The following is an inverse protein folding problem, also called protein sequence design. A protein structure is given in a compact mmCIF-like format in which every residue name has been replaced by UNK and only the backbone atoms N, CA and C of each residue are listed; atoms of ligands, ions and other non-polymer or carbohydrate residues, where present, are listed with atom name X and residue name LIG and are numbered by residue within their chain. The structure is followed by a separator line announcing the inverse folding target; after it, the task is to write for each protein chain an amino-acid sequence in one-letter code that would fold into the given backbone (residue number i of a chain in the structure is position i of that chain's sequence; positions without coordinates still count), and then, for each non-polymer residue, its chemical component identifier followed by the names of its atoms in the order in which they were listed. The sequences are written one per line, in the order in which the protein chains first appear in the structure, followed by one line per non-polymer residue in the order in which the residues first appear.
data_IF_068521867249
#
_entry.id   IF_068521867249
#
_cell.length_a   1.000
_cell.length_b   1.000
_cell.length_c   1.000
_cell.angle_alpha   90.00
_cell.angle_beta   90.00
_cell.angle_gamma   90.00
#
_symmetry.space_group_name_H-M   'P 1'
#
loop_
_entity.id
_entity.type
_entity.pdbx_description
1 polymer ?
#
# COMPACT_ATOMS: atom_id res chain seq x y z
N UNK A 1 -8.35 50.08 15.91
CA UNK A 1 -7.46 49.13 16.70
C UNK A 1 -6.71 48.16 16.25
N UNK A 2 -6.29 47.81 15.11
CA UNK A 2 -5.81 46.51 14.90
C UNK A 2 -5.25 45.57 15.79
N UNK A 3 -5.55 44.96 16.37
CA UNK A 3 -5.00 43.68 17.31
C UNK A 3 -4.07 43.03 16.57
N UNK A 4 -2.83 43.46 16.48
CA UNK A 4 -1.87 42.64 15.87
C UNK A 4 -1.83 41.27 17.03
N UNK A 5 -2.27 40.33 16.49
CA UNK A 5 -1.93 38.94 16.95
C UNK A 5 0.10 38.47 16.78
N UNK A 6 0.20 38.73 17.61
CA UNK A 6 2.22 38.29 17.93
C UNK A 6 2.23 37.27 16.90
N UNK A 7 2.79 37.19 15.39
CA UNK A 7 3.67 35.65 15.05
C UNK A 7 3.89 35.05 16.61
N UNK A 8 2.98 33.59 15.97
CA UNK A 8 3.62 32.42 17.06
C UNK A 8 5.38 32.40 16.98
N UNK A 9 5.38 31.88 17.81
CA UNK A 9 7.57 31.65 18.09
C UNK A 9 7.41 30.46 17.28
N UNK A 10 8.05 30.39 16.02
CA UNK A 10 8.80 28.94 14.91
C UNK A 10 8.58 27.72 16.04
N UNK A 11 8.98 28.16 17.40
CA UNK A 11 9.45 26.64 17.65
C UNK A 11 8.01 26.59 18.84
N UNK A 12 6.82 26.92 19.08
CA UNK A 12 5.90 26.77 19.54
C UNK A 12 4.91 26.45 18.39
N UNK A 13 5.01 26.67 17.30
CA UNK A 13 4.36 26.43 15.99
C UNK A 13 4.79 24.30 15.67
N UNK A 14 6.36 24.34 15.71
CA UNK A 14 6.61 23.11 15.83
C UNK A 14 6.10 22.19 16.62
N UNK A 15 5.97 22.58 17.89
CA UNK A 15 5.28 21.57 19.08
C UNK A 15 3.89 21.57 18.76
N UNK A 16 3.21 22.55 18.60
CA UNK A 16 1.86 22.22 18.31
C UNK A 16 1.64 21.36 17.60
N UNK A 17 1.99 21.68 16.29
CA UNK A 17 1.91 20.72 14.89
C UNK A 17 2.20 19.01 15.70
N UNK A 18 3.44 19.10 16.12
CA UNK A 18 4.30 17.42 16.67
C UNK A 18 2.64 17.24 17.34
N UNK A 19 2.06 17.69 18.35
CA UNK A 19 1.21 17.33 19.16
C UNK A 19 -0.23 17.13 19.15
N UNK A 20 -0.40 18.15 17.48
CA UNK A 20 -1.99 17.67 16.91
C UNK A 20 -1.85 16.32 16.27
N UNK A 21 -0.77 16.05 15.26
CA UNK A 21 0.07 15.00 14.70
C UNK A 21 -0.03 13.90 15.36
N UNK A 22 0.54 13.82 16.51
CA UNK A 22 0.28 12.65 17.46
C UNK A 22 -0.44 12.45 18.23
N UNK A 23 -1.73 13.30 18.22
CA UNK A 23 -2.73 13.11 19.29
C UNK A 23 -3.60 12.56 17.95
N UNK A 24 -3.75 12.72 16.56
CA UNK A 24 -4.44 12.26 15.30
C UNK A 24 -4.04 10.83 15.62
N UNK A 25 -2.59 10.19 15.64
CA UNK A 25 -2.38 9.18 15.34
C UNK A 25 -3.14 8.07 16.74
N UNK A 26 -3.17 8.63 17.86
CA UNK A 26 -3.67 8.14 19.25
C UNK A 26 -4.85 7.80 18.79
N UNK A 27 -5.83 9.10 18.41
CA UNK A 27 -7.20 8.73 17.77
C UNK A 27 -7.72 7.80 17.07
N UNK A 28 -6.36 7.88 16.13
CA UNK A 28 -6.30 6.70 14.92
C UNK A 28 -6.61 5.30 15.49
N UNK A 29 -5.25 5.30 16.73
CA UNK A 29 -5.47 3.69 17.53
C UNK A 29 -6.20 3.32 17.97
N UNK A 30 -6.87 4.69 18.61
CA UNK A 30 -8.30 4.06 19.70
C UNK A 30 -9.34 4.10 18.78
N UNK A 31 -9.71 4.80 17.47
CA UNK A 31 -11.13 4.31 16.95
C UNK A 31 -10.56 3.16 16.08
N UNK A 32 -9.56 2.44 15.80
CA UNK A 32 -8.90 1.09 15.02
C UNK A 32 -9.14 0.20 16.31
N UNK A 33 -8.80 0.42 17.84
CA UNK A 33 -9.50 -0.83 18.62
C UNK A 33 -10.86 -0.83 18.79
N UNK A 34 -11.55 0.51 18.83
CA UNK A 34 -12.84 0.41 18.89
C UNK A 34 -13.60 -0.03 17.53
N UNK A 35 -13.03 -0.46 16.54
CA UNK A 35 -13.52 -1.85 15.03
C UNK A 35 -14.36 0.03 14.44
N UNK A 36 -14.16 1.30 14.37
CA UNK A 36 -14.63 1.56 13.58
C UNK A 36 -14.60 1.62 11.95
N UNK A 37 -15.51 1.31 11.26
CA UNK A 37 -15.42 1.00 9.85
C UNK A 37 -15.00 2.12 8.86
N UNK A 38 -15.32 3.23 9.35
CA UNK A 38 -14.46 4.42 8.71
C UNK A 38 -13.09 4.55 8.86
N UNK A 39 -12.68 4.27 10.29
CA UNK A 39 -11.28 4.46 10.40
C UNK A 39 -10.59 3.08 9.84
N UNK A 40 -11.36 2.16 10.04
CA UNK A 40 -10.31 0.64 9.59
C UNK A 40 -10.28 0.90 8.05
N UNK A 41 -11.27 1.69 7.27
CA UNK A 41 -11.12 1.66 5.85
C UNK A 41 -10.35 2.77 5.50
N UNK A 42 -10.42 4.05 5.87
CA UNK A 42 -9.22 5.07 5.88
C UNK A 42 -8.01 5.20 6.64
N UNK A 43 -7.50 3.97 7.29
CA UNK A 43 -6.57 3.92 8.24
C UNK A 43 -5.07 4.17 7.57
N UNK A 44 -4.72 3.61 6.60
CA UNK A 44 -3.34 4.08 5.58
C UNK A 44 -3.40 5.22 5.70
N UNK A 45 -4.54 6.10 5.06
CA UNK A 45 -4.31 7.77 4.82
C UNK A 45 -4.17 8.50 6.07
N UNK A 46 -5.17 8.30 6.91
CA UNK A 46 -5.27 8.79 8.76
C UNK A 46 -3.91 8.32 9.25
N UNK A 47 -3.33 7.32 8.94
CA UNK A 47 -1.88 7.44 9.81
C UNK A 47 -0.35 7.91 8.96
N UNK A 48 -0.62 7.76 7.56
CA UNK A 48 0.50 8.16 7.00
C UNK A 48 0.63 9.69 6.93
N UNK A 49 -0.76 10.46 6.98
CA UNK A 49 -0.72 12.47 6.77
C UNK A 49 0.28 12.76 8.45
N UNK A 50 -0.23 12.46 9.58
CA UNK A 50 0.47 12.66 10.61
C UNK A 50 1.44 12.51 10.86
N UNK A 51 2.00 10.85 9.97
CA UNK A 51 2.98 10.26 9.84
C UNK A 51 4.50 11.68 9.17
N UNK A 52 3.85 11.85 8.32
CA UNK A 52 4.69 12.20 7.32
C UNK A 52 5.29 14.15 8.21
N UNK A 53 3.68 14.92 8.44
CA UNK A 53 3.59 15.94 9.59
C UNK A 53 5.07 16.03 10.52
N UNK A 54 4.79 14.68 11.16
CA UNK A 54 5.82 14.43 12.21
C UNK A 54 7.15 14.34 11.74
N UNK A 55 7.63 13.45 10.95
CA UNK A 55 8.90 13.66 10.19
C UNK A 55 9.40 15.18 9.15
N UNK A 56 8.34 15.36 8.81
CA UNK A 56 8.48 17.17 8.52
C UNK A 56 9.30 17.71 9.54
N UNK A 57 8.48 17.85 10.72
CA UNK A 57 8.49 18.80 12.18
C UNK A 57 9.56 18.47 12.70
N UNK A 58 9.97 17.02 12.77
CA UNK A 58 11.49 16.62 13.33
C UNK A 58 12.64 17.14 12.36
N UNK A 59 12.16 17.52 10.98
CA UNK A 59 13.59 18.20 10.16
C UNK A 59 13.55 19.09 10.42
N UNK A 60 12.57 20.18 10.85
CA UNK A 60 12.50 21.62 11.24
C UNK A 60 12.94 22.07 12.76
N UNK A 61 13.25 20.68 13.54
CA UNK A 61 14.10 20.59 15.06
C UNK A 61 15.66 20.23 14.60
N UNK A 62 15.51 19.92 13.71
CA UNK A 62 17.07 19.36 13.28
C UNK A 62 17.84 20.58 12.20
N UNK A 63 16.95 21.98 12.11
CA UNK A 63 17.47 22.67 11.49
C UNK A 63 17.03 23.32 10.21
N UNK A 64 16.20 22.04 9.39
CA UNK A 64 15.88 22.04 8.09
C UNK A 64 14.85 22.80 7.96
N UNK A 65 14.53 22.78 6.14
CA UNK A 65 12.92 23.64 6.07
C UNK A 65 11.74 22.62 6.01
N UNK A 66 10.86 23.45 6.65
CA UNK A 66 9.57 22.49 6.22
C UNK A 66 9.18 22.46 5.00
N UNK A 67 8.46 21.56 4.72
CA UNK A 67 7.36 21.18 3.41
C UNK A 67 6.30 22.23 3.43
N UNK A 68 5.89 22.39 4.48
CA UNK A 68 4.63 23.20 4.79
C UNK A 68 4.90 24.69 4.68
N UNK A 69 6.33 25.05 4.61
CA UNK A 69 6.49 26.54 3.96
C UNK A 69 6.81 26.50 2.56
N UNK A 70 6.69 25.48 1.77
CA UNK A 70 7.00 25.53 0.62
C UNK A 70 5.91 24.78 -0.41
N UNK A 71 4.37 25.10 -0.14
CA UNK A 71 3.28 25.21 -0.41
C UNK A 71 3.39 24.46 -1.86
N UNK A 72 3.93 25.26 -3.13
CA UNK A 72 3.84 24.61 -4.63
C UNK A 72 4.96 23.43 -4.04
N UNK A 73 6.15 23.23 -3.43
CA UNK A 73 6.59 22.24 -3.60
C UNK A 73 6.17 21.15 -3.01
N UNK A 74 5.28 21.09 -2.11
CA UNK A 74 4.57 20.27 -1.04
C UNK A 74 3.30 19.69 -2.60
N UNK A 75 3.07 20.27 -2.80
CA UNK A 75 1.55 20.17 -3.33
C UNK A 75 2.58 19.02 -5.02
N UNK A 76 3.48 19.82 -5.27
CA UNK A 76 4.07 19.15 -6.46
C UNK A 76 5.00 17.99 -6.57
N UNK A 77 5.24 17.40 -4.79
CA UNK A 77 5.81 16.27 -4.31
C UNK A 77 4.81 15.54 -4.18
N UNK A 78 3.62 15.61 -3.76
CA UNK A 78 2.20 14.71 -3.34
C UNK A 78 1.85 14.34 -4.77
N UNK A 79 1.89 15.22 -5.82
CA UNK A 79 1.01 15.33 -7.44
C UNK A 79 2.02 14.29 -7.94
N UNK A 80 3.90 14.74 -8.01
CA UNK A 80 4.33 13.44 -8.64
C UNK A 80 4.32 11.98 -7.28
N UNK A 81 4.13 12.05 -6.46
CA UNK A 81 4.36 10.63 -5.58
C UNK A 81 3.11 9.92 -6.21
N UNK A 82 2.28 10.37 -6.54
CA UNK A 82 1.56 9.42 -6.42
C UNK A 82 1.23 8.69 -8.31
N UNK A 83 1.48 9.77 -8.98
CA UNK A 83 1.96 9.15 -10.69
C UNK A 83 2.87 8.94 -11.04
N UNK A 84 4.17 8.75 -9.78
CA UNK A 84 4.96 7.42 -9.70
C UNK A 84 5.15 6.18 -9.18
N UNK A 85 4.04 6.08 -8.66
CA UNK A 85 3.11 4.90 -8.11
C UNK A 85 2.75 4.74 -9.15
N UNK A 86 1.72 5.13 -9.76
CA UNK A 86 0.93 4.87 -11.06
C UNK A 86 1.65 4.27 -11.62
N UNK A 87 3.01 4.27 -12.05
CA UNK A 87 4.13 3.99 -13.28
C UNK A 87 4.10 2.64 -12.42
N UNK A 88 4.48 2.16 -11.26
CA UNK A 88 4.46 0.90 -10.78
C UNK A 88 2.94 0.08 -11.00
N UNK A 89 2.02 0.48 -10.61
CA UNK A 89 0.71 0.19 -10.86
C UNK A 89 0.82 -0.40 -12.38
N UNK A 90 0.99 0.39 -13.36
CA UNK A 90 0.91 0.30 -14.36
C UNK A 90 1.55 -1.00 -14.92
N UNK A 91 3.11 -1.25 -14.72
CA UNK A 91 3.83 -2.09 -14.61
C UNK A 91 3.14 -3.88 -13.63
N UNK A 92 2.75 -3.26 -12.76
CA UNK A 92 2.26 -4.40 -11.49
C UNK A 92 0.88 -5.14 -12.49
N UNK A 93 0.40 -4.60 -13.62
CA UNK A 93 -0.40 -5.08 -14.21
C UNK A 93 0.07 -6.31 -15.05
N UNK A 94 1.24 -6.49 -15.25
CA UNK A 94 1.53 -7.64 -15.94
C UNK A 94 2.56 -8.27 -15.27
N UNK A 95 3.00 -7.45 -14.17
CA UNK A 95 3.98 -8.66 -12.97
C UNK A 95 2.67 -9.47 -12.08
N UNK A 96 1.74 -8.85 -11.53
CA UNK A 96 0.84 -9.09 -10.32
C UNK A 96 1.27 -9.61 -9.38
N UNK A 97 2.52 -8.79 -9.04
CA UNK A 97 3.34 -8.99 -7.78
C UNK A 97 2.11 -9.25 -6.56
N UNK A 98 1.82 -7.56 -6.77
CA UNK A 98 0.43 -7.23 -5.80
C UNK A 98 -0.74 -7.12 -6.34
N UNK A 99 -1.56 -7.27 -5.71
CA UNK A 99 -3.33 -7.01 -5.32
C UNK A 99 -4.28 -6.44 -4.28
N UNK A 100 -5.22 -5.64 -4.55
CA UNK A 100 -5.91 -4.78 -3.52
C UNK A 100 -6.59 -5.34 -2.79
N UNK A 101 -7.31 -5.61 -1.80
CA UNK A 101 -8.32 -6.11 -1.45
C UNK A 101 -9.75 -5.34 -0.28
N UNK A 102 -10.82 -5.71 -0.09
CA UNK A 102 -11.49 -4.87 0.67
C UNK A 102 -11.11 -3.42 0.53
N UNK A 103 -10.99 -2.37 -0.91
CA UNK A 103 -11.06 -1.19 -1.23
C UNK A 103 -12.81 -0.13 -0.72
N UNK A 104 -12.83 0.76 -0.92
CA UNK A 104 -13.84 1.43 -1.16
C UNK A 104 -15.03 0.55 -2.07
N UNK A 105 -16.40 0.01 -1.73
CA UNK A 105 -16.97 -0.31 -3.06
C UNK A 105 -17.89 1.21 -4.06
N UNK A 106 -17.27 2.55 -3.26
CA UNK A 106 -17.71 3.61 -4.13
C UNK A 106 -16.59 4.21 -4.80
N UNK A 107 -16.79 4.06 -6.17
CA UNK A 107 -15.96 4.39 -6.83
C UNK A 107 -15.19 5.58 -7.35
N UNK A 108 -15.69 6.76 -6.49
CA UNK A 108 -15.08 7.83 -6.26
C UNK A 108 -14.17 7.89 -5.45
N UNK A 109 -14.91 7.38 -4.06
CA UNK A 109 -14.22 7.33 -2.87
C UNK A 109 -12.90 6.36 -2.67
N UNK A 110 -13.16 5.30 -3.54
CA UNK A 110 -11.93 4.20 -4.28
C UNK A 110 -11.03 4.91 -4.63
N UNK A 111 -11.16 5.65 -5.67
CA UNK A 111 -9.94 6.19 -6.68
C UNK A 111 -9.28 7.76 -5.84
N UNK A 112 -10.30 8.30 -4.85
CA UNK A 112 -9.90 9.25 -4.38
C UNK A 112 -9.00 8.76 -3.14
N UNK A 113 -9.32 7.55 -2.25
CA UNK A 113 -8.65 6.99 -1.14
C UNK A 113 -7.10 6.34 -1.95
N UNK A 114 -7.04 5.81 -2.82
CA UNK A 114 -5.83 5.49 -3.42
C UNK A 114 -4.97 6.42 -4.10
N UNK A 115 -5.55 7.88 -4.61
CA UNK A 115 -4.84 8.58 -5.18
C UNK A 115 -3.98 9.39 -3.93
N UNK A 116 -4.35 9.79 -2.86
CA UNK A 116 -4.10 10.04 -1.23
C UNK A 116 -3.09 9.00 -0.73
N UNK A 117 -3.06 7.76 -0.74
CA UNK A 117 -2.51 6.77 -0.38
C UNK A 117 -1.18 6.98 -1.14
N UNK A 118 -1.33 6.65 -2.49
CA UNK A 118 0.05 6.42 -3.22
C UNK A 118 0.68 8.60 -3.44
N UNK A 119 -0.30 9.22 -2.62
CA UNK A 119 0.58 10.94 -2.57
C UNK A 119 1.86 10.81 -1.28
N UNK A 120 2.03 9.57 -0.84
CA UNK A 120 2.77 9.41 0.39
C UNK A 120 4.07 9.20 0.17
N UNK A 121 4.00 8.47 -0.88
CA UNK A 121 5.46 7.52 -1.32
C UNK A 121 6.55 8.45 -1.14
N UNK A 122 6.64 9.35 -2.21
CA UNK A 122 7.80 10.37 -2.38
C UNK A 122 8.13 10.70 -0.69
N UNK A 123 7.21 11.64 0.06
CA UNK A 123 7.96 11.88 0.82
C UNK A 123 7.94 11.07 2.22
N UNK A 124 7.64 9.96 1.93
CA UNK A 124 7.83 8.97 3.00
C UNK A 124 9.15 8.45 2.73
N UNK A 125 9.81 8.21 1.75
CA UNK A 125 11.26 8.28 1.60
C UNK A 125 12.12 9.50 1.41
N UNK A 126 11.88 10.63 1.04
CA UNK A 126 12.50 11.80 1.20
C UNK A 126 12.76 12.37 2.51
N UNK A 127 11.52 12.56 3.41
CA UNK A 127 11.64 13.08 4.61
C UNK A 127 12.60 12.63 5.47
N UNK A 128 12.65 10.85 5.67
CA UNK A 128 13.35 10.35 6.60
C UNK A 128 15.01 10.40 6.04
N UNK A 129 15.30 10.68 4.59
CA UNK A 129 16.51 10.71 4.04
C UNK A 129 17.16 11.99 4.86
N UNK A 130 16.16 13.35 4.16
CA UNK A 130 16.57 14.16 4.75
C UNK A 130 16.85 14.54 6.33
N UNK A 131 16.19 13.77 7.03
CA UNK A 131 16.74 13.92 8.59
C UNK A 131 17.48 13.48 9.06
N UNK A 132 18.20 12.12 8.37
CA UNK A 132 19.31 11.62 8.42
C UNK A 132 20.66 12.35 7.76
N UNK A 133 20.09 12.65 6.94
CA UNK A 133 21.03 14.22 6.30
C UNK A 133 21.86 15.39 7.36
N UNK A 134 20.69 15.52 7.73
CA UNK A 134 20.81 16.87 8.61
C UNK A 134 21.32 16.48 10.27
N UNK A 135 21.54 14.99 10.44
CA UNK A 135 21.76 14.62 11.33
C UNK A 135 23.42 14.06 11.46
N UNK A 136 23.83 14.36 10.37
CA UNK A 136 25.15 13.76 9.67
C UNK A 136 25.40 12.75 9.52
N UNK A 137 24.26 11.83 9.60
CA UNK A 137 24.20 10.40 8.62
C UNK A 137 25.26 10.15 7.78
N UNK A 138 26.64 9.37 7.55
CA UNK A 138 26.51 9.32 6.48
C UNK A 138 27.78 10.03 5.70
N UNK A 139 27.54 11.27 5.90
CA UNK A 139 28.15 12.59 5.11
C UNK A 139 29.62 12.42 4.22
N UNK A 140 30.35 12.01 5.44
CA UNK A 140 31.50 11.13 5.06
C UNK A 140 31.74 9.94 4.20
N UNK A 141 30.91 9.19 3.91
CA UNK A 141 30.72 7.51 3.78
C UNK A 141 31.57 7.65 2.02
N UNK A 142 32.34 7.22 1.34
CA UNK A 142 33.35 7.08 0.57
C UNK A 142 33.32 6.05 0.27
N UNK A 143 33.39 5.78 -1.05
CA UNK A 143 34.33 4.44 -1.59
C UNK A 143 34.80 4.88 -2.99
N UNK A 144 35.40 3.41 -3.41
CA UNK A 144 36.17 3.52 -4.76
C UNK A 144 35.46 3.93 -5.73
N UNK A 145 35.51 5.44 -6.43
CA UNK A 145 34.93 6.03 -7.53
C UNK A 145 34.77 5.57 -8.79
N UNK A 146 34.07 5.21 -9.04
CA UNK A 146 33.11 4.20 -10.31
C UNK A 146 33.80 5.40 -11.39
N UNK A 147 34.57 5.90 -12.73
CA UNK A 147 34.94 6.50 -13.20
C UNK A 147 33.63 6.23 -14.27
N UNK A 148 32.68 7.11 -14.48
CA UNK A 148 32.00 6.70 -15.52
C UNK A 148 32.36 7.48 -17.06
N UNK A 149 32.70 6.94 -18.49
CA UNK A 149 32.78 7.58 -19.12
C UNK A 149 31.90 8.41 -20.50
N UNK A 150 32.09 9.08 -21.25
CA UNK A 150 30.93 9.91 -21.93
C UNK A 150 29.99 9.10 -22.60
N UNK A 151 30.30 7.60 -23.01
CA UNK A 151 29.14 6.64 -23.35
C UNK A 151 28.25 5.82 -22.01
N UNK A 152 28.75 5.84 -20.56
CA UNK A 152 28.42 5.05 -20.05
C UNK A 152 26.91 5.07 -19.71
N UNK A 153 26.48 6.64 -19.37
CA UNK A 153 25.15 6.70 -19.16
C UNK A 153 24.02 6.33 -20.30
N UNK A 154 24.40 6.42 -21.58
CA UNK A 154 23.97 5.62 -22.57
C UNK A 154 23.59 4.27 -22.74
N UNK A 155 24.87 3.33 -22.42
CA UNK A 155 24.89 1.94 -22.10
C UNK A 155 23.97 1.74 -21.01
N UNK A 156 23.91 2.40 -19.86
CA UNK A 156 23.29 2.37 -18.74
C UNK A 156 21.88 2.46 -18.49
N UNK A 157 21.10 3.50 -19.41
CA UNK A 157 20.11 3.75 -20.32
C UNK A 157 19.46 2.47 -20.83
N UNK A 158 20.12 1.69 -22.03
CA UNK A 158 19.28 0.58 -22.82
C UNK A 158 19.70 -0.53 -21.40
N UNK A 159 20.30 -0.73 -21.12
CA UNK A 159 20.47 -1.51 -20.06
C UNK A 159 19.05 -1.28 -18.95
N UNK A 160 18.69 -0.14 -18.73
CA UNK A 160 17.75 -0.01 -18.07
C UNK A 160 16.68 -0.66 -18.46
N UNK A 161 16.35 -0.01 -19.98
CA UNK A 161 15.56 -0.28 -20.73
C UNK A 161 14.98 -2.12 -21.08
N UNK A 162 16.61 -2.51 -21.08
CA UNK A 162 16.65 -4.46 -21.23
C UNK A 162 16.17 -4.95 -19.96
N UNK A 163 16.49 -4.69 -19.40
CA UNK A 163 16.48 -5.04 -17.62
C UNK A 163 14.61 -4.48 -17.20
N UNK A 164 13.88 -4.08 -17.45
CA UNK A 164 12.68 -3.59 -17.70
C UNK A 164 11.75 -4.88 -18.47
N UNK A 165 12.26 -4.67 -19.93
CA UNK A 165 11.37 -5.86 -20.75
C UNK A 165 11.90 -6.86 -20.24
N UNK A 166 13.17 -7.43 -19.78
CA UNK A 166 12.86 -8.89 -19.04
C UNK A 166 12.00 -8.89 -17.90
N UNK A 167 11.77 -8.15 -16.93
CA UNK A 167 11.00 -7.86 -16.13
C UNK A 167 9.41 -8.48 -16.37
N UNK A 168 9.00 -7.89 -17.33
CA UNK A 168 7.62 -7.84 -18.31
C UNK A 168 7.75 -8.78 -19.14
N UNK A 169 8.46 -9.71 -19.40
CA UNK A 169 8.54 -10.47 -20.66
C UNK A 169 8.56 -11.93 -20.08
N UNK A 170 9.03 -12.27 -18.77
CA UNK A 170 9.26 -13.51 -18.03
C UNK A 170 9.16 -12.67 -16.37
N UNK A 171 7.97 -12.10 -16.07
CA UNK A 171 8.00 -11.56 -14.41
C UNK A 171 8.02 -13.07 -13.43
N UNK A 172 7.62 -14.42 -13.62
CA UNK A 172 7.97 -14.94 -12.77
C UNK A 172 9.14 -15.96 -12.28
N UNK A 173 10.23 -15.30 -13.20
CA UNK A 173 11.36 -15.20 -13.05
C UNK A 173 12.18 -13.71 -12.58
N UNK A 174 11.59 -12.73 -13.73
CA UNK A 174 12.93 -11.42 -13.59
C UNK A 174 11.41 -10.46 -12.67
N UNK A 175 10.16 -10.41 -12.28
CA UNK A 175 10.24 -9.41 -11.59
C UNK A 175 10.32 -8.42 -10.56
N UNK A 176 12.02 -8.95 -9.88
CA UNK A 176 12.63 -8.47 -8.68
C UNK A 176 13.57 -7.15 -9.30
N UNK A 177 13.72 -7.32 -10.81
CA UNK A 177 14.44 -6.32 -11.47
C UNK A 177 14.05 -5.17 -11.72
N UNK A 178 12.64 -5.06 -11.60
CA UNK A 178 11.51 -3.70 -11.56
C UNK A 178 12.40 -2.85 -10.68
N UNK A 179 12.51 -3.35 -9.53
CA UNK A 179 12.58 -2.22 -8.09
C UNK A 179 14.47 -1.19 -8.79
N UNK A 180 14.73 -1.82 -9.97
CA UNK A 180 16.20 -1.53 -10.47
C UNK A 180 16.17 -0.72 -11.68
N UNK A 181 15.33 -1.31 -12.28
CA UNK A 181 14.84 -1.04 -13.71
C UNK A 181 14.75 0.10 -14.13
N UNK A 182 13.60 0.71 -13.72
CA UNK A 182 13.14 2.30 -13.51
C UNK A 182 14.04 3.49 -13.25
N UNK A 183 15.01 3.39 -12.27
CA UNK A 183 16.54 3.59 -11.72
C UNK A 183 17.56 4.12 -13.05
N UNK A 184 18.02 2.63 -13.54
CA UNK A 184 18.62 2.50 -14.66
C UNK A 184 18.15 3.75 -16.08
N UNK A 185 16.71 3.16 -16.19
CA UNK A 185 16.20 3.99 -17.66
C UNK A 185 15.87 5.98 -16.72
N UNK A 186 15.81 5.87 -15.65
CA UNK A 186 15.47 8.03 -15.27
C UNK A 186 16.80 8.40 -14.91
N UNK A 187 18.02 7.21 -14.23
CA UNK A 187 18.89 8.52 -13.54
C UNK A 187 20.16 8.59 -14.99
N UNK A 188 20.29 7.82 -16.10
CA UNK A 188 20.96 9.03 -17.19
C UNK A 188 20.89 9.92 -17.71
N UNK A 189 19.43 10.33 -17.34
CA UNK A 189 18.19 11.69 -18.18
C UNK A 189 18.99 12.31 -16.59
N UNK A 190 18.72 12.10 -15.85
CA UNK A 190 18.86 13.29 -14.25
C UNK A 190 20.32 13.50 -14.34
N UNK A 191 20.99 12.39 -14.38
CA UNK A 191 22.75 13.11 -14.82
C UNK A 191 23.25 14.05 -16.08
N UNK A 192 22.54 14.29 -17.15
CA UNK A 192 22.57 15.34 -18.23
C UNK A 192 21.98 16.33 -17.53
N UNK A 193 20.39 16.18 -16.92
CA UNK A 193 19.75 17.44 -16.79
C UNK A 193 19.55 18.13 -15.02
N UNK A 194 20.27 17.36 -14.26
CA UNK A 194 20.24 17.84 -13.00
C UNK A 194 21.55 16.89 -12.63
N UNK A 195 22.54 17.30 -12.64
CA UNK A 195 23.90 16.61 -12.20
C UNK A 195 23.70 16.89 -10.49
N UNK A 196 23.56 17.94 -9.81
CA UNK A 196 23.10 17.88 -8.67
C UNK A 196 22.57 16.77 -8.00
N UNK A 197 21.31 16.64 -8.38
CA UNK A 197 20.55 15.57 -8.00
C UNK A 197 21.20 13.65 -8.12
N UNK A 198 21.63 14.28 -9.23
CA UNK A 198 22.11 12.36 -10.33
C UNK A 198 23.00 11.69 -8.84
N UNK A 199 22.44 10.03 -8.49
CA UNK A 199 23.35 9.38 -7.91
C UNK A 199 24.40 8.41 -8.70
N UNK A 200 24.19 9.03 -10.37
CA UNK A 200 25.15 8.41 -10.82
C UNK A 200 26.79 9.30 -10.55
N UNK A 201 26.41 10.20 -10.58
CA UNK A 201 27.27 11.56 -10.63
C UNK A 201 28.34 11.74 -8.62
N UNK A 202 27.13 11.06 -7.35
CA UNK A 202 27.85 10.80 -6.56
C UNK A 202 28.45 9.11 -6.53
N UNK A 203 28.17 8.31 -7.53
CA UNK A 203 28.69 7.08 -7.52
C UNK A 203 29.93 7.27 -8.95
N UNK A 204 29.85 8.19 -9.64
CA UNK A 204 31.39 8.63 -10.44
C UNK A 204 32.20 9.02 -9.26
N UNK A 205 31.75 9.94 -8.22
CA UNK A 205 32.96 10.62 -7.13
C UNK A 205 33.21 9.91 -6.16
N UNK A 206 32.88 8.76 -5.77
CA UNK A 206 32.89 8.15 -4.71
C UNK A 206 31.61 8.10 -3.77
N UNK A 207 31.17 9.36 -3.71
CA UNK A 207 30.48 9.71 -2.61
C UNK A 207 28.92 8.89 -2.26
N UNK A 208 28.98 7.97 -1.79
CA UNK A 208 27.95 7.11 -0.79
C UNK A 208 26.89 7.72 -0.18
N UNK A 209 27.39 8.58 0.35
CA UNK A 209 26.67 9.32 1.76
C UNK A 209 25.15 9.13 1.20
N UNK A 210 24.46 9.84 0.49
CA UNK A 210 22.98 9.79 0.13
C UNK A 210 22.56 8.66 -0.20
N UNK A 211 23.24 8.06 -1.24
CA UNK A 211 22.38 6.76 -2.06
C UNK A 211 22.63 5.46 -0.58
N UNK A 212 23.01 5.65 0.31
CA UNK A 212 23.39 4.68 1.56
C UNK A 212 21.78 5.07 2.42
N UNK A 213 21.97 6.83 3.10
CA UNK A 213 20.97 7.31 3.31
C UNK A 213 19.53 6.92 2.30
N UNK A 214 19.79 6.97 1.56
CA UNK A 214 18.26 6.37 0.47
C UNK A 214 17.88 5.04 0.41
N UNK A 215 18.43 4.22 1.10
CA UNK A 215 18.57 3.14 1.04
C UNK A 215 17.87 2.69 2.45
N UNK A 216 18.67 3.71 3.56
CA UNK A 216 18.03 3.48 5.04
C UNK A 216 16.57 4.14 4.90
N UNK A 217 16.45 5.31 4.01
CA UNK A 217 15.42 6.10 4.24
C UNK A 217 13.91 4.84 3.55
N UNK A 218 14.48 4.31 2.70
CA UNK A 218 13.93 3.30 1.81
C UNK A 218 13.38 2.24 2.78
N UNK A 219 14.00 1.28 3.34
CA UNK A 219 13.53 0.87 4.35
C UNK A 219 12.82 0.96 5.74
N UNK A 220 13.30 2.09 6.32
CA UNK A 220 12.44 2.86 6.83
C UNK A 220 11.17 2.71 6.36
N UNK A 221 10.60 3.59 5.14
CA UNK A 221 9.47 3.79 4.68
C UNK A 221 8.44 2.16 4.37
N UNK A 222 9.32 1.59 4.05
CA UNK A 222 9.17 -0.26 3.82
C UNK A 222 8.45 -0.84 4.81
N UNK A 223 9.18 -0.90 6.10
CA UNK A 223 8.66 -1.04 7.58
C UNK A 223 7.51 -0.50 7.78
N UNK A 224 7.18 0.77 7.30
CA UNK A 224 5.91 1.56 7.93
C UNK A 224 5.25 1.18 7.30
N UNK A 225 5.07 1.28 6.10
CA UNK A 225 4.02 0.87 5.04
C UNK A 225 3.32 -0.76 5.00
N UNK A 226 4.53 -1.81 5.17
CA UNK A 226 4.06 -2.92 6.06
C UNK A 226 3.23 -3.02 7.15
N UNK A 227 3.57 -2.20 8.03
CA UNK A 227 3.02 -1.76 9.68
C UNK A 227 1.83 -1.13 9.05
N UNK A 228 1.53 -0.37 8.18
CA UNK A 228 -0.07 0.40 8.59
C UNK A 228 -0.67 -0.80 7.51
N UNK A 229 -0.32 -1.15 6.33
CA UNK A 229 -1.14 -1.95 5.74
C UNK A 229 -1.73 -3.36 6.16
N UNK A 230 -0.94 -3.99 7.19
CA UNK A 230 -1.44 -4.85 8.61
C UNK A 230 -2.36 -4.46 8.87
N UNK A 231 -2.73 -3.56 9.68
CA UNK A 231 -3.66 -2.99 10.28
C UNK A 231 -4.93 -2.31 9.76
N UNK A 232 -4.72 -2.08 8.39
CA UNK A 232 -5.63 -1.35 7.35
C UNK A 232 -6.44 -2.37 7.12
N UNK A 233 -7.87 -1.94 6.80
CA UNK A 233 -9.53 -2.97 6.12
C UNK A 233 -8.48 -2.85 4.70
N UNK A 234 -7.95 -2.19 3.89
CA UNK A 234 -8.06 -1.46 2.83
C UNK A 234 -6.81 -2.35 2.82
N UNK A 235 -5.98 -3.20 2.24
CA UNK A 235 -4.10 -3.74 2.27
C UNK A 235 -4.40 -4.54 0.60
N UNK A 236 -2.71 -3.96 0.32
CA UNK A 236 -2.31 -4.75 -0.57
C UNK A 236 -1.43 -6.54 -0.20
N UNK A 237 -1.85 -7.24 -0.58
CA UNK A 237 -1.29 -8.62 -0.44
C UNK A 237 -0.68 -9.10 -2.22
N UNK A 238 0.57 -9.42 -1.24
CA UNK A 238 1.78 -10.43 -2.12
C UNK A 238 1.29 -11.49 -2.99
N UNK A 239 1.79 -11.55 -4.24
CA UNK A 239 1.47 -12.74 -4.62
C UNK A 239 2.69 -13.33 -5.28
N UNK A 240 4.08 -12.91 -4.69
CA UNK A 240 5.41 -13.19 -5.36
C UNK A 240 5.60 -14.58 -5.78
N UNK A 241 6.17 -14.53 -7.02
CA UNK A 241 6.33 -16.26 -7.41
C UNK A 241 7.72 -16.48 -6.44
N UNK A 242 7.56 -17.98 -5.85
CA UNK A 242 8.11 -18.78 -5.20
C UNK A 242 8.59 -18.23 -3.33
N UNK A 243 8.03 -16.91 -3.31
CA UNK A 243 8.20 -16.37 -1.98
C UNK A 243 6.70 -16.70 -1.00
N UNK A 244 5.92 -17.29 -1.48
CA UNK A 244 4.39 -17.00 -0.82
C UNK A 244 4.51 -17.61 0.90
N UNK A 245 5.42 -18.37 1.27
CA UNK A 245 5.84 -19.46 2.65
C UNK A 245 5.90 -18.56 3.73
N UNK A 246 6.95 -17.69 3.68
CA UNK A 246 7.47 -16.71 4.82
C UNK A 246 7.20 -15.55 4.62
N UNK A 247 6.13 -14.90 5.67
CA UNK A 247 5.92 -13.56 5.28
C UNK A 247 6.05 -12.87 7.04
N UNK A 248 6.35 -11.67 6.72
CA UNK A 248 6.50 -11.05 8.03
C UNK A 248 5.81 -9.36 7.33
N UNK A 249 4.61 -9.51 8.45
CA UNK A 249 3.10 -8.73 7.89
C UNK A 249 2.70 -9.35 6.57
N UNK A 250 2.97 -8.77 5.37
CA UNK A 250 2.40 -9.22 4.41
C UNK A 250 3.62 -9.67 3.43
N UNK A 251 4.29 -8.94 3.37
CA UNK A 251 5.77 -9.22 2.79
C UNK A 251 7.08 -10.76 2.95
N UNK A 252 7.93 -10.96 2.21
CA UNK A 252 8.24 -11.97 2.58
C UNK A 252 9.83 -11.20 3.03
N UNK A 253 10.83 -11.65 3.81
CA UNK A 253 11.83 -11.21 4.44
C UNK A 253 12.89 -10.39 3.67
N UNK A 254 12.88 -11.44 2.00
CA UNK A 254 13.87 -10.88 1.56
C UNK A 254 13.12 -9.76 0.64
N UNK A 255 11.53 -10.26 0.60
CA UNK A 255 11.16 -8.81 -0.10
C UNK A 255 11.67 -7.36 -0.05
N UNK A 256 11.50 -6.92 1.75
CA UNK A 256 12.33 -5.79 2.00
C UNK A 256 13.43 -4.87 1.23
N UNK A 257 14.57 -5.84 0.86
CA UNK A 257 15.17 -5.60 0.03
C UNK A 257 15.24 -4.60 -0.96
N UNK A 258 13.89 -5.04 -1.50
CA UNK A 258 13.18 -4.40 -3.09
C UNK A 258 13.44 -2.28 -2.12
N UNK A 259 12.75 -2.32 -1.05
CA UNK A 259 12.30 -0.63 -0.19
C UNK A 259 13.50 0.19 -0.41
N UNK A 260 15.30 -0.65 -0.37
CA UNK A 260 16.06 0.20 0.07
C UNK A 260 16.16 0.84 -1.67
N UNK A 261 16.20 -0.52 -2.81
CA UNK A 261 15.75 0.01 -4.33
C UNK A 261 15.01 0.64 -5.01
N UNK A 262 13.92 0.76 -4.66
CA UNK A 262 13.01 1.66 -4.83
C UNK A 262 12.85 3.02 -4.52
N UNK A 263 13.91 3.09 -2.92
CA UNK A 263 13.87 4.85 -2.81
C UNK A 263 15.32 5.70 -4.03
N UNK A 264 16.26 4.37 -4.45
CA UNK A 264 17.11 4.97 -5.54
C UNK A 264 15.92 5.53 -6.40
N UNK A 265 14.70 4.83 -7.57
CA UNK A 265 14.34 4.83 -8.36
C UNK A 265 13.32 6.06 -7.93
N UNK A 266 12.41 6.03 -6.49
CA UNK A 266 11.75 7.01 -6.55
C UNK A 266 12.85 9.08 -6.30
N UNK A 267 13.87 8.48 -5.93
CA UNK A 267 15.14 9.74 -6.02
C UNK A 267 15.07 10.44 -7.49
N UNK A 268 15.03 9.71 -7.53
CA UNK A 268 15.48 9.64 -9.13
C UNK A 268 14.61 10.61 -10.52
N UNK A 269 13.30 9.77 -10.20
CA UNK A 269 12.24 10.04 -10.74
C UNK A 269 11.59 11.31 -10.26
N UNK A 270 11.54 11.40 -8.86
CA UNK A 270 11.31 12.65 -8.60
C UNK A 270 11.98 13.48 -9.12
N UNK A 271 13.13 13.92 -8.75
CA UNK A 271 14.00 15.00 -8.98
C UNK A 271 14.21 15.71 -10.75
N UNK A 272 13.87 13.96 -11.49
CA UNK A 272 13.73 13.88 -12.87
C UNK A 272 12.06 14.97 -13.38
N UNK A 273 11.36 14.29 -12.42
CA UNK A 273 10.28 14.84 -12.91
C UNK A 273 9.36 16.68 -12.43
N UNK A 274 9.92 16.31 -11.30
CA UNK A 274 9.24 17.65 -10.59
C UNK A 274 9.27 19.07 -10.75
N UNK A 275 11.10 19.12 -11.68
CA UNK A 275 11.53 20.47 -12.22
C UNK A 275 10.64 20.53 -13.56
N UNK A 276 9.96 19.90 -14.11
CA UNK A 276 9.17 19.72 -15.47
C UNK A 276 7.95 19.99 -14.85
N UNK A 277 7.25 19.91 -14.49
CA UNK A 277 6.34 20.68 -13.28
C UNK A 277 5.48 21.49 -14.40
N UNK A 278 4.59 21.47 -15.31
CA UNK A 278 3.67 22.53 -16.22
C UNK A 278 2.47 22.30 -16.48
N UNK A 279 1.60 23.01 -16.72
CA UNK A 279 -0.15 22.75 -17.22
C UNK A 279 -0.03 21.40 -18.26
N UNK A 280 0.73 21.12 -18.75
CA UNK A 280 0.58 20.18 -19.75
C UNK A 280 1.39 18.79 -19.65
N UNK A 281 2.03 19.23 -18.65
CA UNK A 281 2.37 17.51 -17.76
C UNK A 281 1.71 17.20 -16.59
N UNK A 282 0.91 18.22 -16.05
CA UNK A 282 -0.23 17.99 -15.02
C UNK A 282 -1.39 17.27 -16.04
N UNK A 283 -1.87 18.02 -17.33
CA UNK A 283 -3.00 17.18 -17.67
C UNK A 283 -2.72 15.55 -17.97
N UNK A 284 -1.43 15.58 -18.44
CA UNK A 284 -1.08 14.25 -19.00
C UNK A 284 -0.72 13.39 -17.94
N UNK A 285 -0.06 13.69 -17.07
CA UNK A 285 0.23 12.71 -16.02
C UNK A 285 -1.13 12.52 -15.07
N UNK A 286 -2.42 13.52 -15.27
CA UNK A 286 -3.82 13.28 -14.82
C UNK A 286 -4.54 12.40 -15.74
N UNK A 287 -4.35 12.30 -16.88
CA UNK A 287 -4.56 11.40 -17.82
C UNK A 287 -3.87 9.89 -17.88
N UNK A 288 -2.64 9.83 -17.36
CA UNK A 288 -2.55 9.17 -17.36
C UNK A 288 -2.95 7.98 -15.94
N UNK A 289 -2.55 8.72 -14.59
CA UNK A 289 -3.12 8.62 -13.77
C UNK A 289 -4.83 8.02 -13.56
N UNK A 290 -5.86 8.22 -14.60
CA UNK A 290 -7.21 7.78 -14.46
C UNK A 290 -7.12 6.66 -15.31
N UNK A 291 -6.11 6.33 -16.18
CA UNK A 291 -5.78 5.38 -17.08
C UNK A 291 -5.50 4.21 -16.22
N UNK A 292 -4.76 4.14 -15.47
CA UNK A 292 -4.19 3.34 -14.54
C UNK A 292 -5.01 2.93 -13.40
N UNK A 293 -5.59 4.02 -12.72
CA UNK A 293 -7.18 3.60 -11.88
C UNK A 293 -7.84 3.03 -12.21
N UNK A 294 -8.57 2.96 -13.74
CA UNK A 294 -9.52 2.12 -14.54
C UNK A 294 -8.69 0.80 -14.72
N UNK A 295 -7.52 1.03 -14.87
CA UNK A 295 -6.49 -0.90 -15.37
C UNK A 295 -6.62 -1.05 -13.57
N UNK A 296 -6.04 -0.56 -12.63
CA UNK A 296 -5.95 -0.87 -11.26
C UNK A 296 -7.35 -1.83 -10.64
N UNK A 297 -8.65 -0.91 -11.09
CA UNK A 297 -9.48 -1.85 -10.85
C UNK A 297 -10.07 -3.02 -11.80
N UNK A 298 -9.62 -3.44 -12.95
CA UNK A 298 -9.87 -4.56 -13.46
C UNK A 298 -9.19 -5.14 -13.19
N UNK A 299 -7.99 -4.93 -13.17
CA UNK A 299 -6.58 -5.88 -12.72
C UNK A 299 -5.97 -6.23 -11.50
N UNK A 300 -5.92 -5.12 -11.04
CA UNK A 300 -5.27 -4.85 -9.72
C UNK A 300 -6.19 -4.91 -8.25
N UNK A 301 -7.15 -4.41 -8.45
CA UNK A 301 -8.55 -4.66 -7.39
C UNK A 301 -9.46 -6.25 -7.22
N UNK A 302 -8.85 -6.62 -6.57
CA UNK A 302 -9.35 -8.17 -6.05
C UNK A 302 -10.98 -8.28 -5.70
N UNK A 303 -11.16 -7.17 -4.33
CA UNK A 303 -12.31 -6.85 -3.91
C UNK A 303 -12.80 -5.74 -3.21
N UNK A 304 -13.62 -5.61 -2.96
CA UNK A 304 -14.23 -4.31 -2.11
C UNK A 304 -14.95 -4.45 -0.99
N UNK A 305 -14.82 -3.80 0.01
CA UNK A 305 -15.71 -4.02 1.58
C UNK A 305 -16.83 -4.46 1.51
N UNK A 306 -17.34 -5.97 1.93
CA UNK A 306 -18.62 -6.30 1.69
C UNK A 306 -19.41 -5.99 3.02
N UNK A 307 -20.62 -5.52 2.48
CA UNK A 307 -21.48 -4.42 2.83
C UNK A 307 -22.57 -5.63 2.99
N UNK A 308 -23.86 -5.52 4.24
CA UNK A 308 -24.85 -6.54 4.46
C UNK A 308 -25.57 -6.47 3.49
N UNK A 309 -25.92 -5.68 2.89
CA UNK A 309 -27.34 -5.90 1.37
C UNK A 309 -26.64 -6.58 0.72
N UNK A 310 -25.05 -7.23 0.27
CA UNK A 310 -24.67 -7.73 -0.99
C UNK A 310 -24.11 -9.32 -0.49
N UNK A 311 -24.52 -9.53 1.13
CA UNK A 311 -23.99 -11.02 1.64
C UNK A 311 -24.88 -12.12 0.64
N UNK A 312 -24.23 -13.08 0.40
CA UNK A 312 -24.57 -13.45 -0.72
C UNK A 312 -25.54 -15.05 0.29
N UNK A 313 -26.53 -15.74 -0.17
CA UNK A 313 -27.20 -16.54 0.30
C UNK A 313 -28.17 -16.36 1.46
N UNK A 314 -27.94 -14.87 2.20
CA UNK A 314 -29.21 -14.45 3.27
C UNK A 314 -30.33 -13.77 2.57
N UNK A 315 -31.32 -14.48 3.33
CA UNK A 315 -32.53 -13.64 3.13
C UNK A 315 -32.49 -11.95 3.25
N UNK A 316 -33.55 -11.37 2.41
CA UNK A 316 -33.64 -9.77 3.14
C UNK A 316 -34.12 -9.64 4.38
N UNK A 317 -35.23 -10.51 4.57
CA UNK A 317 -35.65 -10.46 6.06
C UNK A 317 -34.87 -9.88 7.16
N UNK A 318 -33.93 -11.18 7.09
CA UNK A 318 -32.78 -11.77 7.99
C UNK A 318 -31.66 -10.35 8.10
N UNK A 319 -31.30 -9.91 6.83
CA UNK A 319 -30.35 -8.88 6.70
C UNK A 319 -30.80 -7.55 7.21
N UNK A 320 -32.11 -7.00 6.55
CA UNK A 320 -32.96 -6.22 7.51
C UNK A 320 -33.01 -6.14 9.30
N UNK A 321 -33.26 -7.62 9.62
CA UNK A 321 -33.19 -7.73 11.23
C UNK A 321 -31.34 -7.55 12.06
N UNK A 322 -30.46 -7.90 11.26
CA UNK A 322 -29.18 -7.56 11.07
C UNK A 322 -28.74 -5.96 11.21
N UNK A 323 -29.37 -5.46 10.55
CA UNK A 323 -29.05 -3.93 10.66
C UNK A 323 -29.75 -3.32 11.27
N UNK A 324 -31.19 -3.86 12.00
CA UNK A 324 -31.55 -3.06 13.27
C UNK A 324 -31.25 -3.42 14.16
N UNK A 325 -30.54 -4.81 14.52
CA UNK A 325 -29.81 -4.79 15.60
C UNK A 325 -28.07 -4.68 15.81
N UNK A 326 -27.68 -3.43 14.54
CA UNK A 326 -26.99 -2.99 14.43
C UNK A 326 -25.71 -2.94 13.99
N UNK A 327 -26.14 -4.55 13.29
CA UNK A 327 -25.03 -5.92 12.85
C UNK A 327 -24.80 -5.46 10.80
N UNK A 328 -24.14 -3.78 10.83
CA UNK A 328 -23.77 -3.14 9.43
C UNK A 328 -22.28 -3.77 9.01
N UNK A 329 -21.28 -3.73 9.97
CA UNK A 329 -20.07 -4.25 9.89
C UNK A 329 -19.61 -5.48 9.37
N UNK A 330 -19.62 -6.31 8.64
CA UNK A 330 -19.55 -7.82 7.86
C UNK A 330 -17.95 -7.97 8.71
N UNK A 331 -16.90 -7.71 9.23
CA UNK A 331 -16.23 -8.13 9.82
C UNK A 331 -16.09 -7.89 11.37
N UNK A 332 -16.97 -7.27 11.77
CA UNK A 332 -17.85 -7.38 13.07
C UNK A 332 -18.37 -8.48 13.15
N UNK A 333 -19.30 -8.60 12.32
CA UNK A 333 -20.53 -10.20 12.31
C UNK A 333 -19.54 -11.14 12.26
N UNK A 334 -18.63 -11.56 11.30
CA UNK A 334 -17.79 -12.73 11.19
C UNK A 334 -17.38 -12.94 12.65
N UNK A 335 -16.39 -12.15 13.43
CA UNK A 335 -16.34 -12.58 14.41
C UNK A 335 -16.99 -12.55 15.86
N UNK A 336 -18.26 -12.58 15.79
CA UNK A 336 -19.37 -12.33 16.52
C UNK A 336 -20.00 -13.26 17.05
N UNK A 337 -19.73 -13.87 18.35
CA UNK A 337 -21.10 -15.25 18.55
C UNK A 337 -22.50 -15.33 18.05
N UNK A 338 -22.51 -16.36 17.60
CA UNK A 338 -23.42 -16.69 17.07
C UNK A 338 -25.26 -16.17 17.90
N UNK A 339 -24.71 -16.76 19.11
CA UNK A 339 -25.54 -16.65 20.19
C UNK A 339 -26.32 -15.31 20.13
N UNK A 340 -24.94 -14.52 20.27
CA UNK A 340 -25.34 -13.22 20.25
C UNK A 340 -25.87 -12.04 18.93
N UNK A 341 -25.72 -12.87 17.95
CA UNK A 341 -26.31 -12.42 16.74
C UNK A 341 -27.72 -13.02 16.55
N UNK A 342 -28.31 -14.30 16.82
CA UNK A 342 -29.40 -14.79 17.25
C UNK A 342 -30.48 -13.99 17.90
N UNK A 343 -29.51 -13.63 19.13
CA UNK A 343 -30.81 -12.68 20.11
C UNK A 343 -30.40 -11.53 19.83
N UNK A 344 -29.63 -10.86 19.31
CA UNK A 344 -29.73 -9.38 19.01
C UNK A 344 -30.75 -9.12 17.70
N UNK A 345 -30.91 -10.12 16.73
CA UNK A 345 -31.21 -9.68 15.60
C UNK A 345 -32.30 -10.52 15.28
N UNK A 346 -32.79 -11.37 16.60
CA UNK A 346 -34.09 -12.15 16.70
C UNK A 346 -34.46 -12.99 15.44
N UNK A 347 -33.32 -13.61 15.13
CA UNK A 347 -33.19 -14.67 14.02
C UNK A 347 -33.00 -15.95 14.64
N UNK A 348 -33.33 -16.79 13.92
CA UNK A 348 -32.77 -18.59 14.09
C UNK A 348 -31.25 -18.71 14.68
N UNK A 349 -31.23 -19.12 15.42
CA UNK A 349 -30.10 -20.10 15.37
C UNK A 349 -29.42 -20.21 14.04
N UNK A 350 -29.60 -20.92 13.12
CA UNK A 350 -29.54 -21.40 12.22
C UNK A 350 -29.19 -20.74 11.07
N UNK A 351 -30.37 -19.77 11.28
CA UNK A 351 -30.12 -17.85 10.38
C UNK A 351 -28.40 -17.53 10.50
N UNK A 352 -28.65 -16.95 12.27
CA UNK A 352 -27.13 -16.63 12.71
C UNK A 352 -25.51 -17.61 12.42
N UNK A 353 -25.70 -18.34 12.50
CA UNK A 353 -24.83 -19.37 11.89
C UNK A 353 -24.45 -19.03 10.56
N UNK A 354 -25.29 -19.13 9.24
CA UNK A 354 -25.60 -19.18 8.41
C UNK A 354 -24.73 -17.69 7.58
N UNK A 355 -25.13 -16.30 8.78
CA UNK A 355 -24.53 -15.17 8.29
C UNK A 355 -23.59 -15.24 8.90
N UNK A 356 -22.72 -15.91 9.48
CA UNK A 356 -21.60 -15.48 10.34
C UNK A 356 -20.46 -16.44 9.61
N UNK A 357 -21.36 -17.62 8.61
CA UNK A 357 -20.34 -18.07 8.03
C UNK A 357 -20.09 -17.52 6.84
N UNK A 358 -20.85 -17.19 6.05
CA UNK A 358 -20.89 -16.27 4.81
C UNK A 358 -20.34 -14.80 4.75
N UNK A 359 -20.30 -14.17 6.17
CA UNK A 359 -19.66 -12.94 6.88
C UNK A 359 -17.96 -13.70 6.86
N UNK A 360 -17.81 -14.72 7.19
CA UNK A 360 -16.17 -15.37 7.50
C UNK A 360 -15.74 -15.33 6.06
N UNK A 361 -16.47 -16.34 5.46
CA UNK A 361 -16.01 -15.93 3.68
C UNK A 361 -16.30 -15.15 3.31
N UNK A 362 -16.51 -14.30 3.43
CA UNK A 362 -16.63 -12.64 2.25
C UNK A 362 -15.31 -12.03 2.91
N UNK A 363 -15.06 -12.03 4.40
CA UNK A 363 -14.17 -11.36 4.92
C UNK A 363 -12.60 -11.87 4.34
N UNK A 364 -12.45 -13.45 4.62
CA UNK A 364 -11.34 -14.13 4.43
C UNK A 364 -10.46 -13.13 3.20
N UNK A 365 -9.33 -12.46 3.52
CA UNK A 365 -8.22 -12.71 2.75
C UNK A 365 -8.19 -12.26 1.29
N UNK A 366 -9.42 -11.21 1.29
CA UNK A 366 -9.74 -10.54 0.01
C UNK A 366 -11.24 -11.31 -1.19
N UNK A 367 -11.60 -12.54 -0.53
CA UNK A 367 -12.50 -13.24 -1.44
C UNK A 367 -13.61 -11.88 -1.69
N UNK A 368 -14.07 -11.91 -1.06
CA UNK A 368 -15.38 -10.63 -1.24
C UNK A 368 -16.65 -11.21 -1.41
N UNK A 369 -17.94 -10.36 -1.39
CA UNK A 369 -19.07 -10.99 -1.09
C UNK A 369 -19.16 -11.27 -2.82
N UNK A 370 -18.24 -10.88 -4.01
CA UNK A 370 -18.68 -11.62 -5.70
C UNK A 370 -18.22 -12.97 -5.54
N UNK A 371 -16.79 -13.32 -5.40
CA UNK A 371 -16.25 -14.64 -5.06
C UNK A 371 -16.64 -15.45 -3.59
N UNK A 372 -17.04 -15.04 -2.68
CA UNK A 372 -18.23 -15.96 -1.39
C UNK A 372 -18.93 -16.53 -2.43
N UNK A 373 -19.85 -15.97 -3.00
CA UNK A 373 -21.22 -16.20 -3.92
C UNK A 373 -20.72 -17.35 -5.06
N UNK A 374 -19.91 -16.84 -5.38
CA UNK A 374 -19.22 -18.40 -6.21
C UNK A 374 -18.62 -19.45 -5.65
N UNK A 375 -18.52 -19.48 -4.88
CA UNK A 375 -17.86 -20.08 -3.95
C UNK A 375 -19.23 -20.80 -3.66
N UNK A 376 -20.19 -20.50 -3.12
CA UNK A 376 -21.33 -20.84 -2.16
C UNK A 376 -22.05 -21.63 -3.20
N UNK A 377 -21.95 -21.20 -4.64
CA UNK A 377 -22.76 -21.86 -5.43
C UNK A 377 -22.04 -22.78 -6.30
N UNK A 378 -20.96 -22.68 -5.76
CA UNK A 378 -19.57 -23.88 -6.49
C UNK A 378 -19.88 -25.25 -5.34
N UNK A 379 -20.92 -25.37 -4.07
CA UNK A 379 -20.64 -26.01 -3.13
C UNK A 379 -19.31 -25.90 -2.24
N UNK A 380 -18.75 -24.82 -1.73
CA UNK A 380 -17.95 -24.37 -0.65
C UNK A 380 -18.53 -23.80 0.18
N UNK A 381 -19.36 -23.77 1.15
CA UNK A 381 -20.40 -22.57 2.07
C UNK A 381 -19.84 -21.97 2.63
N UNK A 382 -18.62 -22.48 3.30
CA UNK A 382 -17.46 -22.11 4.43
C UNK A 382 -16.01 -22.39 4.27
N UNK A 383 -15.52 -21.22 5.03
CA UNK A 383 -14.27 -21.41 5.55
C UNK A 383 -13.73 -22.48 6.02
N UNK A 384 -14.56 -23.64 6.69
CA UNK A 384 -13.90 -25.15 6.74
C UNK A 384 -13.94 -25.92 5.29
N UNK A 385 -14.91 -25.54 4.56
CA UNK A 385 -15.01 -26.27 3.97
C UNK A 385 -13.72 -26.08 2.49
N UNK A 386 -13.92 -24.32 2.19
CA UNK A 386 -12.87 -24.05 1.54
C UNK A 386 -11.02 -24.73 2.05
N UNK A 387 -10.87 -24.95 3.11
CA UNK A 387 -9.64 -25.18 3.90
C UNK A 387 -9.51 -26.63 3.26
N UNK A 388 -10.36 -27.56 2.95
CA UNK A 388 -10.48 -28.87 2.57
C UNK A 388 -10.37 -29.09 0.90
N UNK A 389 -10.78 -27.94 0.50
CA UNK A 389 -10.99 -27.95 -1.31
C UNK A 389 -9.83 -27.81 -2.11
N UNK A 390 -9.20 -28.45 -2.98
CA UNK A 390 -8.45 -28.15 -3.98
C UNK A 390 -8.35 -27.38 -4.56
N UNK A 391 -7.16 -26.55 -4.99
CA UNK A 391 -6.67 -24.76 -5.87
C UNK A 391 -7.73 -25.01 -6.90
N UNK A 392 -7.07 -25.82 -7.63
CA UNK A 392 -7.91 -25.61 -9.39
C UNK A 392 -9.25 -26.06 -9.28
N UNK A 393 -9.86 -26.66 -8.54
CA UNK A 393 -11.39 -26.91 -8.50
C UNK A 393 -11.72 -25.28 -7.79
N UNK A 394 -11.08 -24.86 -6.65
CA UNK A 394 -11.63 -23.41 -6.07
C UNK A 394 -11.37 -22.84 -7.28
N UNK A 395 -10.56 -22.36 -8.15
CA UNK A 395 -10.05 -22.06 -8.97
C UNK A 395 -11.04 -21.25 -10.11
N UNK A 396 -11.36 -22.63 -10.38
CA UNK A 396 -12.12 -23.28 -11.56
C UNK A 396 -13.87 -22.58 -10.98
N UNK A 397 -14.18 -22.69 -9.93
CA UNK A 397 -15.72 -22.41 -9.47
C UNK A 397 -15.48 -20.50 -9.31
N UNK A 398 -14.47 -20.17 -8.89
CA UNK A 398 -14.57 -18.83 -8.61
C UNK A 398 -14.30 -17.63 -9.79
N UNK A 399 -13.38 -18.02 -10.64
CA UNK A 399 -12.76 -17.52 -11.46
C UNK A 399 -13.57 -17.12 -12.84
N UNK A 400 -14.01 -15.72 -12.75
CA UNK A 400 -15.23 -14.99 -14.10
C UNK A 400 -15.01 -14.06 -14.75
N UNK A 401 -13.17 -13.70 -14.58
CA UNK A 401 -13.10 -12.54 -15.17
C UNK A 401 -11.28 -12.29 -14.76
N UNK A 402 -10.63 -11.40 -15.01
CA UNK A 402 -9.52 -11.19 -14.53
C UNK A 402 -8.88 -11.68 -13.31
N UNK A 403 -10.05 -11.58 -11.91
CA UNK A 403 -9.67 -12.09 -10.61
C UNK A 403 -10.47 -13.02 -10.24
N UNK A 404 -10.29 -13.99 -9.37
CA UNK A 404 -9.37 -14.16 -8.58
C UNK A 404 -8.06 -14.93 -9.69
N UNK A 405 -6.54 -14.77 -9.60
CA UNK A 405 -5.60 -15.99 -10.22
C UNK A 405 -5.50 -16.88 -9.13
N UNK A 406 -4.97 -17.79 -9.74
CA UNK A 406 -4.38 -18.99 -9.02
C UNK A 406 -3.25 -19.08 -7.82
N UNK A 407 -2.72 -18.01 -7.68
CA UNK A 407 -2.20 -17.30 -6.81
C UNK A 407 -2.68 -16.97 -5.53
N UNK A 408 -3.93 -16.20 -5.72
CA UNK A 408 -5.18 -15.51 -4.96
C UNK A 408 -5.58 -16.81 -4.35
N UNK A 409 -5.87 -17.65 -4.97
CA UNK A 409 -6.94 -18.73 -4.66
C UNK A 409 -5.77 -20.05 -3.32
N UNK A 410 -4.24 -19.77 -4.11
CA UNK A 410 -3.51 -20.33 -3.15
C UNK A 410 -3.52 -19.37 -1.47
N UNK A 411 -3.68 -18.15 -1.39
CA UNK A 411 -3.56 -17.74 -0.25
C UNK A 411 -5.32 -17.90 0.26
N UNK A 412 -6.16 -17.62 -0.05
CA UNK A 412 -7.86 -17.90 0.12
C UNK A 412 -7.44 -19.32 0.81
N UNK A 413 -7.09 -20.44 0.43
CA UNK A 413 -6.82 -22.19 0.76
C UNK A 413 -6.30 -21.91 1.90
N UNK A 414 -5.28 -21.47 1.82
CA UNK A 414 -4.17 -21.36 3.00
C UNK A 414 -4.63 -20.69 4.67
N UNK A 415 -4.85 -19.15 4.07
CA UNK A 415 -6.06 -18.83 5.35
C UNK A 415 -6.77 -19.28 5.83
N UNK A 416 -7.56 -20.48 5.29
CA UNK A 416 -8.92 -21.45 5.40
C UNK A 416 -7.97 -22.26 6.25
N UNK A 417 -7.12 -22.92 5.95
CA UNK A 417 -6.42 -24.27 6.81
C UNK A 417 -5.91 -23.62 7.65
N UNK A 418 -5.33 -22.37 8.09
CA UNK A 418 -5.06 -21.85 9.22
C UNK A 418 -5.75 -21.74 10.19
N UNK A 419 -7.03 -20.72 10.25
CA UNK A 419 -8.55 -20.70 11.19
C UNK A 419 -8.86 -22.24 11.03
N UNK A 420 -9.04 -23.16 10.31
CA UNK A 420 -9.95 -24.46 10.76
C UNK A 420 -8.57 -25.14 11.85
N UNK A 421 -7.33 -25.40 11.38
CA UNK A 421 -6.02 -26.24 11.59
C UNK A 421 -5.95 -25.93 13.39
N UNK A 422 -6.23 -24.37 13.41
CA UNK A 422 -5.84 -23.50 15.21
C UNK A 422 -7.01 -24.31 15.57
N UNK A 423 -8.57 -24.86 15.46
CA UNK A 423 -9.46 -25.47 16.50
C UNK A 423 -9.18 -26.55 17.00
N UNK A 424 -8.35 -26.98 16.13
CA UNK A 424 -7.27 -28.50 16.82
C UNK A 424 -6.57 -28.98 17.42
N UNK A 425 -5.72 -27.26 17.89
CA UNK A 425 -4.35 -27.63 18.78
C UNK A 425 -4.48 -27.04 19.95
N UNK A 426 -5.84 -26.33 20.50
CA UNK A 426 -5.72 -25.67 21.87
C UNK A 426 -6.38 -26.77 23.17
N UNK A 427 -5.89 -27.31 23.01
CA UNK A 427 -6.13 -28.72 23.97
C UNK A 427 -4.57 -29.15 25.27
N UNK A 428 -3.82 -27.91 25.13
CA UNK A 428 -2.78 -28.08 25.76
C UNK A 428 -1.66 -27.92 25.15
N UNK A 429 -0.71 -26.46 25.30
CA UNK A 429 0.01 -25.82 26.00
C UNK A 429 0.37 -24.97 26.61
#
# INVERSE_FOLDING_TARGET
MAVRIPAADPAALVRIRLLAAAAVLVAVAALRFYESPAVATWLYVLAWYPTLLILDQVVVLRGGESLLAQPRALVTMLWWSAVIWFLFEAINFRLQDWYYVFLPASLPERWIGITLSLATVVPAVLLPERLLDRLGVWQQLRARPIPLRAQDPRVVFWVGWGTLAAALALPRYFHPLTWVAVWLVAEPVLYRTDPAHSLLVDLAAGRWGRIARLMAAGLFAGALWEAFNFVARGQWIYTVPFLEHIKLFEMPPIGFLGFPFFALEVWSVYHLLAPRTSNRTVLASAAFAILVLVGMDHWTVGSVTPRLADLPGISQEVRDRLAQAGWTDIFRLARAPTAELAYRARITPAEAQAARDVARLSTLRGIGTIHAAALIAGGIPSVAALGQADADSVWRIAHRGPRPTPAEVRVWIRAAQRETGGVSGDAGR
#
